data_IF_626341634103
#
_entry.id   IF_626341634103
#
_cell.length_a   1.000
_cell.length_b   1.000
_cell.length_c   1.000
_cell.angle_alpha   90.00
_cell.angle_beta   90.00
_cell.angle_gamma   90.00
#
_symmetry.space_group_name_H-M   'P 1'
#
loop_
_entity.id
_entity.type
_entity.pdbx_description
1 polymer ?
#
# COMPACT_ATOMS: atom_id res chain seq x y z
N UNK A 1 25.25 34.23 12.68
CA UNK A 1 24.31 34.92 12.13
C UNK A 1 25.26 35.13 10.72
N UNK A 2 24.74 34.70 9.48
CA UNK A 2 25.31 34.87 8.56
C UNK A 2 24.73 35.12 7.27
N UNK A 3 24.43 36.39 6.92
CA UNK A 3 23.54 37.41 6.44
C UNK A 3 23.39 37.01 4.95
N UNK A 4 21.84 36.91 4.74
CA UNK A 4 21.74 36.34 3.28
C UNK A 4 21.39 37.04 2.92
N UNK A 5 22.76 37.22 2.09
CA UNK A 5 22.87 38.58 0.93
C UNK A 5 22.93 38.02 0.07
N UNK A 6 21.13 37.49 -0.30
CA UNK A 6 21.32 37.45 -2.19
C UNK A 6 21.17 39.07 -2.48
N UNK A 7 22.28 38.78 -3.48
CA UNK A 7 22.55 40.42 -4.61
C UNK A 7 20.85 40.26 -5.84
N UNK A 8 20.25 40.34 -5.36
CA UNK A 8 19.17 40.35 -5.99
C UNK A 8 18.58 42.16 -6.86
N UNK A 9 18.97 42.03 -7.96
CA UNK A 9 19.02 43.27 -8.50
C UNK A 9 17.09 43.75 -8.39
N UNK A 10 16.72 44.40 -7.81
CA UNK A 10 15.65 44.51 -7.09
C UNK A 10 14.25 45.61 -8.13
N UNK A 11 14.52 45.45 -9.54
CA UNK A 11 13.66 45.69 -10.52
C UNK A 11 12.73 45.02 -11.14
N UNK A 12 12.72 43.58 -10.41
CA UNK A 12 11.46 42.71 -11.43
C UNK A 12 11.46 41.34 -10.40
N UNK A 13 11.56 41.60 -9.02
CA UNK A 13 11.88 40.64 -8.39
C UNK A 13 10.53 40.19 -7.34
N UNK A 14 9.59 38.88 -8.40
CA UNK A 14 8.26 38.74 -7.81
C UNK A 14 8.63 37.64 -6.75
N UNK A 15 8.46 38.29 -5.42
CA UNK A 15 9.46 38.37 -4.21
C UNK A 15 8.43 37.13 -3.61
N UNK A 16 8.49 35.78 -3.79
CA UNK A 16 8.17 34.40 -3.72
C UNK A 16 8.32 33.72 -1.99
N UNK A 17 8.04 34.25 -1.39
CA UNK A 17 7.74 33.37 0.07
C UNK A 17 7.34 31.72 -0.14
N UNK A 18 7.14 30.97 -1.05
CA UNK A 18 6.75 30.08 -1.06
C UNK A 18 7.87 29.71 -1.67
N UNK A 19 8.42 29.74 -2.48
CA UNK A 19 9.75 29.37 -3.29
C UNK A 19 11.24 29.90 -2.70
N UNK A 20 10.85 30.46 -1.37
CA UNK A 20 12.25 31.06 -0.68
C UNK A 20 13.08 29.47 -0.30
N UNK A 21 14.96 29.42 -0.09
CA UNK A 21 14.93 28.14 0.52
C UNK A 21 14.64 28.11 1.81
N UNK A 22 14.02 28.41 2.61
CA UNK A 22 13.59 28.00 4.23
C UNK A 22 12.13 27.51 3.87
N UNK A 23 11.35 27.84 3.28
CA UNK A 23 10.33 26.98 2.97
C UNK A 23 10.59 25.18 1.96
N UNK A 24 10.94 25.34 0.77
CA UNK A 24 12.06 24.63 0.65
C UNK A 24 12.80 23.44 1.21
N UNK A 25 13.45 24.10 2.29
CA UNK A 25 14.08 22.96 3.21
C UNK A 25 13.17 22.41 3.91
N UNK A 26 12.05 23.22 4.72
CA UNK A 26 11.19 23.26 6.05
C UNK A 26 10.33 22.26 4.84
N UNK A 27 9.48 22.27 3.92
CA UNK A 27 9.00 21.01 3.29
C UNK A 27 9.92 19.81 2.88
N UNK A 28 10.96 20.00 2.51
CA UNK A 28 11.82 18.57 2.34
C UNK A 28 12.09 18.31 4.10
N UNK A 29 12.55 18.40 4.98
CA UNK A 29 12.45 18.15 6.59
C UNK A 29 11.10 17.45 6.87
N UNK A 30 10.46 17.91 6.47
CA UNK A 30 8.52 17.48 6.73
C UNK A 30 8.15 16.33 6.18
N UNK A 31 9.26 16.16 5.01
CA UNK A 31 8.55 14.81 3.96
C UNK A 31 9.80 13.61 4.72
N UNK A 32 10.82 13.71 5.09
CA UNK A 32 11.35 13.06 5.51
C UNK A 32 10.94 12.51 7.40
N UNK A 33 10.39 13.74 8.14
CA UNK A 33 9.58 13.43 9.17
C UNK A 33 8.54 12.36 9.00
N UNK A 34 7.71 12.49 8.14
CA UNK A 34 6.70 12.09 7.65
C UNK A 34 7.06 10.53 7.07
N UNK A 35 7.83 10.45 6.31
CA UNK A 35 8.03 8.71 6.00
C UNK A 35 8.89 7.99 6.74
N UNK A 36 9.54 8.96 7.94
CA UNK A 36 10.47 7.70 8.91
C UNK A 36 8.80 8.27 9.74
N UNK A 37 7.96 8.80 9.97
CA UNK A 37 6.61 8.41 11.02
C UNK A 37 5.79 7.19 10.80
N UNK A 38 5.20 7.42 9.28
CA UNK A 38 4.52 6.21 8.59
C UNK A 38 5.40 4.72 8.52
N UNK A 39 7.23 4.66 8.73
CA UNK A 39 7.57 3.43 9.05
C UNK A 39 7.49 3.26 10.56
N UNK A 40 7.58 3.91 11.85
CA UNK A 40 7.26 3.60 12.81
C UNK A 40 5.93 3.33 13.36
N UNK A 41 4.64 3.88 12.46
CA UNK A 41 3.50 3.49 12.36
C UNK A 41 3.35 2.11 11.76
N UNK A 42 4.01 1.56 10.83
CA UNK A 42 3.71 0.06 10.59
C UNK A 42 4.74 -0.86 11.25
N UNK A 43 5.54 -0.31 12.19
CA UNK A 43 6.18 -1.37 13.03
C UNK A 43 5.31 -1.60 14.38
N UNK A 44 4.43 -0.49 14.78
CA UNK A 44 4.08 -0.33 15.61
C UNK A 44 2.65 -1.08 15.60
N UNK A 45 1.70 -0.98 14.23
CA UNK A 45 0.76 -2.48 13.78
C UNK A 45 1.30 -3.53 14.31
N UNK A 46 2.16 -3.92 13.62
CA UNK A 46 3.07 -5.29 13.31
C UNK A 46 3.08 -5.92 14.69
N UNK A 47 3.72 -4.82 16.10
CA UNK A 47 4.48 -5.40 17.00
C UNK A 47 2.49 -5.58 17.88
N UNK A 48 1.39 -4.68 17.68
CA UNK A 48 0.28 -4.63 18.38
C UNK A 48 -0.57 -5.99 17.91
N UNK A 49 -0.44 -6.19 16.05
CA UNK A 49 -0.45 -7.83 15.83
C UNK A 49 0.07 -8.78 16.44
N UNK A 50 0.99 -8.83 16.99
CA UNK A 50 1.94 -9.35 17.96
C UNK A 50 1.37 -10.18 18.96
N UNK A 51 1.26 -8.76 19.37
CA UNK A 51 0.48 -8.58 20.63
C UNK A 51 -0.54 -9.67 21.02
N UNK A 52 -1.20 -9.31 20.27
CA UNK A 52 -2.98 -9.57 19.89
C UNK A 52 -2.94 -11.73 19.89
N UNK A 53 -2.35 -11.80 18.94
CA UNK A 53 -1.99 -13.03 18.86
C UNK A 53 -1.62 -14.07 19.69
N UNK A 54 -0.19 -13.30 20.66
CA UNK A 54 -0.16 -13.83 21.81
C UNK A 54 -1.27 -13.85 23.03
N UNK A 55 -1.89 -13.30 23.31
CA UNK A 55 -3.34 -12.48 23.53
C UNK A 55 -4.40 -13.44 23.27
N UNK A 56 -4.61 -13.56 22.04
CA UNK A 56 -6.11 -14.72 21.30
C UNK A 56 -5.52 -16.26 21.92
N UNK A 57 -3.94 -16.32 21.52
CA UNK A 57 -3.61 -18.04 21.90
C UNK A 57 -3.67 -18.16 23.45
N UNK A 58 -3.35 -17.67 24.20
CA UNK A 58 -3.80 -17.22 25.64
C UNK A 58 -5.28 -18.16 26.48
N UNK A 59 -5.94 -16.96 25.21
CA UNK A 59 -7.43 -16.91 25.45
C UNK A 59 -8.45 -18.40 24.86
N UNK A 60 -7.55 -18.96 24.02
CA UNK A 60 -7.98 -19.87 23.14
C UNK A 60 -7.35 -21.63 24.31
N UNK A 61 -5.91 -21.01 24.86
CA UNK A 61 -5.98 -22.53 25.07
C UNK A 61 -6.65 -22.67 26.73
N UNK A 62 -6.88 -21.11 27.75
CA UNK A 62 -7.27 -21.24 28.72
C UNK A 62 -8.92 -21.50 28.39
N UNK A 63 -9.60 -21.54 27.68
CA UNK A 63 -11.01 -22.00 27.20
C UNK A 63 -10.79 -23.35 27.28
N UNK A 64 -10.07 -23.94 26.24
CA UNK A 64 -9.56 -25.42 25.98
C UNK A 64 -9.46 -25.98 27.12
N UNK A 65 -8.66 -25.41 28.42
CA UNK A 65 -8.48 -26.33 29.84
C UNK A 65 -9.43 -26.12 30.68
N UNK A 66 -10.58 -25.23 30.43
CA UNK A 66 -11.66 -25.11 31.01
C UNK A 66 -13.22 -25.70 30.74
N UNK A 67 -12.99 -26.16 29.40
CA UNK A 67 -13.70 -26.75 28.46
C UNK A 67 -13.46 -28.32 28.64
N UNK A 68 -12.03 -28.90 28.56
CA UNK A 68 -11.68 -30.01 28.93
C UNK A 68 -11.84 -30.48 30.71
N UNK A 69 -12.16 -29.42 31.55
CA UNK A 69 -12.80 -29.58 33.04
C UNK A 69 -14.19 -29.50 33.12
N UNK A 70 -14.77 -28.95 32.32
CA UNK A 70 -16.23 -28.94 31.95
C UNK A 70 -17.24 -30.20 31.81
N UNK A 71 -16.14 -31.25 30.81
CA UNK A 71 -16.53 -32.08 30.23
C UNK A 71 -15.95 -33.62 30.76
N UNK A 72 -15.44 -33.19 31.90
CA UNK A 72 -14.67 -34.28 32.21
C UNK A 72 -15.59 -35.42 33.18
N UNK A 73 -17.14 -35.58 33.52
CA UNK A 73 -18.08 -36.04 33.53
C UNK A 73 -18.93 -36.85 32.56
N UNK A 74 -18.69 -36.36 31.57
CA UNK A 74 -19.61 -37.25 29.97
C UNK A 74 -18.49 -38.10 29.38
N UNK A 75 -17.42 -37.07 29.02
CA UNK A 75 -16.73 -38.14 27.65
C UNK A 75 -16.06 -39.08 28.40
N UNK A 76 -15.19 -39.24 28.99
CA UNK A 76 -14.86 -40.22 29.50
C UNK A 76 -14.91 -41.32 30.80
N UNK A 77 -15.23 -42.59 30.15
CA UNK A 77 -15.88 -43.74 30.91
C UNK A 77 -14.53 -44.29 31.79
N UNK A 78 -13.70 -44.67 30.96
CA UNK A 78 -12.91 -45.89 31.57
C UNK A 78 -11.45 -45.41 32.08
N UNK A 79 -10.97 -44.12 31.96
CA UNK A 79 -9.54 -43.35 32.23
C UNK A 79 -9.20 -42.21 32.81
N UNK A 80 -10.60 -41.96 33.54
CA UNK A 80 -11.44 -40.39 34.01
C UNK A 80 -10.62 -39.33 34.41
N UNK A 81 -9.24 -39.36 34.68
CA UNK A 81 -8.63 -38.19 35.54
C UNK A 81 -7.29 -37.78 35.31
N UNK A 82 -6.52 -38.85 34.61
CA UNK A 82 -4.84 -39.04 34.32
C UNK A 82 -4.85 -38.46 32.96
N UNK A 83 -6.28 -38.32 31.85
CA UNK A 83 -6.00 -38.00 30.51
C UNK A 83 -6.48 -36.39 30.67
N UNK A 84 -7.36 -36.20 31.09
CA UNK A 84 -7.66 -34.94 31.37
C UNK A 84 -6.56 -33.70 32.14
N UNK A 85 -6.39 -34.34 33.24
CA UNK A 85 -5.50 -33.81 34.13
C UNK A 85 -4.08 -33.40 33.05
N UNK A 86 -3.63 -34.25 32.19
CA UNK A 86 -2.23 -34.25 31.81
C UNK A 86 -2.31 -33.42 30.70
N UNK A 87 -3.88 -33.02 29.81
CA UNK A 87 -4.35 -32.02 28.51
C UNK A 87 -4.47 -30.78 29.55
N UNK A 88 -4.88 -30.61 30.66
CA UNK A 88 -4.65 -29.34 31.57
C UNK A 88 -3.23 -28.76 31.98
N UNK A 89 -2.49 -29.88 32.60
CA UNK A 89 -1.38 -30.09 32.60
C UNK A 89 -0.57 -29.28 31.57
N UNK A 90 -0.64 -29.57 30.27
CA UNK A 90 0.67 -29.29 29.23
C UNK A 90 0.11 -27.90 28.45
N UNK A 91 -1.52 -27.66 28.95
CA UNK A 91 -2.26 -26.33 28.03
C UNK A 91 -1.17 -25.54 29.26
N UNK A 92 -1.80 -25.27 30.43
CA UNK A 92 -0.75 -24.96 31.69
C UNK A 92 0.18 -24.26 31.39
N UNK A 93 1.31 -25.62 31.09
CA UNK A 93 2.57 -25.56 30.93
C UNK A 93 3.03 -24.16 29.56
N UNK A 94 1.88 -24.64 28.55
CA UNK A 94 1.82 -23.86 27.26
C UNK A 94 2.02 -22.24 27.82
N UNK A 95 0.87 -22.06 28.59
CA UNK A 95 0.37 -20.60 28.72
C UNK A 95 1.78 -20.24 29.84
N UNK A 96 2.35 -20.75 30.56
CA UNK A 96 3.52 -20.26 31.41
C UNK A 96 4.82 -20.10 30.18
N UNK A 97 5.04 -20.90 29.28
CA UNK A 97 5.86 -20.70 28.25
C UNK A 97 5.80 -19.39 27.29
N UNK A 98 4.66 -19.57 27.35
CA UNK A 98 4.48 -18.71 26.02
C UNK A 98 4.08 -17.05 26.47
N UNK A 99 4.02 -16.88 27.84
CA UNK A 99 3.95 -15.39 28.93
C UNK A 99 5.56 -15.32 29.16
N UNK A 100 6.13 -16.12 29.65
CA UNK A 100 7.78 -16.22 29.67
C UNK A 100 8.42 -15.70 28.54
N UNK A 101 8.14 -16.39 27.53
CA UNK A 101 8.85 -15.68 26.43
C UNK A 101 8.22 -14.11 25.92
N UNK A 102 6.85 -14.01 25.88
CA UNK A 102 6.49 -12.80 25.60
C UNK A 102 7.27 -11.63 26.98
N UNK A 103 7.32 -11.89 27.90
CA UNK A 103 8.00 -11.04 29.07
C UNK A 103 9.25 -10.90 28.72
N UNK A 104 10.23 -12.19 27.90
CA UNK A 104 11.41 -11.95 27.80
C UNK A 104 11.78 -11.39 27.04
N UNK A 105 10.97 -11.35 25.59
CA UNK A 105 11.17 -10.70 24.81
C UNK A 105 10.49 -8.86 24.85
N UNK A 106 10.12 -8.50 25.67
CA UNK A 106 9.99 -7.10 26.03
C UNK A 106 9.01 -6.57 24.76
N UNK A 107 7.88 -7.14 24.53
CA UNK A 107 7.42 -6.70 23.17
C UNK A 107 7.18 -5.78 23.51
N UNK A 108 5.93 -5.63 25.07
CA UNK A 108 5.12 -4.50 25.25
C UNK A 108 5.91 -3.18 25.37
N UNK A 109 7.18 -2.98 26.26
CA UNK A 109 8.28 -1.91 26.55
C UNK A 109 8.60 -1.79 25.03
N UNK A 110 8.60 -2.52 24.14
CA UNK A 110 9.17 -1.90 23.11
C UNK A 110 8.49 -1.46 22.05
N UNK A 111 6.88 -1.55 22.62
CA UNK A 111 5.80 -1.47 21.81
C UNK A 111 5.40 0.23 22.03
N UNK A 112 5.35 0.15 23.62
CA UNK A 112 5.54 1.93 24.29
C UNK A 112 6.20 2.53 23.92
N UNK A 113 7.46 2.45 23.86
CA UNK A 113 9.00 2.79 23.53
C UNK A 113 8.92 3.65 22.29
N UNK A 114 7.87 3.11 20.69
CA UNK A 114 7.40 2.98 19.68
C UNK A 114 6.20 3.91 19.24
N UNK A 115 5.64 3.87 19.98
CA UNK A 115 4.25 4.57 20.71
C UNK A 115 5.04 5.94 20.95
N UNK A 116 5.76 6.29 21.92
CA UNK A 116 6.47 7.59 22.38
C UNK A 116 7.01 8.04 21.38
N UNK A 117 7.39 7.45 20.43
CA UNK A 117 8.48 8.05 18.96
C UNK A 117 7.06 8.44 18.33
N UNK A 118 6.53 7.55 18.18
CA UNK A 118 5.46 7.65 17.39
C UNK A 118 5.11 9.69 17.16
N UNK A 119 4.72 9.50 19.05
CA UNK A 119 3.73 10.33 19.15
C UNK A 119 4.83 12.27 19.22
N UNK A 120 6.03 11.77 19.45
CA UNK A 120 7.31 12.60 19.31
C UNK A 120 7.28 13.47 17.54
N UNK A 121 7.17 12.49 16.94
CA UNK A 121 7.14 12.68 15.42
C UNK A 121 6.19 13.27 14.68
N UNK A 122 4.45 12.98 15.40
CA UNK A 122 3.52 13.44 14.86
C UNK A 122 3.74 15.37 15.42
N UNK A 123 3.93 15.09 16.73
CA UNK A 123 4.23 16.75 17.34
C UNK A 123 5.18 17.41 16.35
N UNK A 124 6.29 17.26 16.60
CA UNK A 124 7.43 17.79 15.28
C UNK A 124 6.78 17.80 13.52
N UNK A 125 5.81 16.45 13.30
CA UNK A 125 5.38 16.98 11.98
C UNK A 125 4.15 17.83 12.18
N UNK A 126 3.25 18.21 13.44
CA UNK A 126 2.42 19.05 13.57
C UNK A 126 2.63 20.60 13.40
N UNK A 127 3.97 20.97 13.68
CA UNK A 127 5.00 22.61 14.00
C UNK A 127 5.28 22.80 12.57
N UNK A 128 5.42 21.75 12.09
CA UNK A 128 6.42 21.94 10.93
C UNK A 128 5.23 22.19 9.73
N UNK A 129 3.83 21.51 10.09
CA UNK A 129 3.03 21.77 9.04
C UNK A 129 2.07 22.91 9.43
N UNK A 130 1.68 23.32 10.42
CA UNK A 130 1.19 24.74 11.23
C UNK A 130 1.83 25.85 10.75
N UNK A 131 3.59 25.79 10.10
CA UNK A 131 3.96 27.01 9.69
C UNK A 131 4.32 26.94 8.25
N UNK A 132 4.00 25.62 7.54
CA UNK A 132 3.91 25.77 5.90
C UNK A 132 3.05 26.09 5.43
N UNK A 133 1.44 26.04 6.21
CA UNK A 133 0.21 26.41 6.11
C UNK A 133 0.75 28.19 6.28
N UNK A 134 0.93 28.81 7.62
CA UNK A 134 1.19 30.32 7.77
C UNK A 134 1.61 30.81 6.69
N UNK A 135 3.02 29.84 6.33
CA UNK A 135 3.67 30.66 4.64
C UNK A 135 3.03 30.51 3.67
N UNK A 136 2.20 29.77 3.55
CA UNK A 136 0.73 29.52 1.81
C UNK A 136 0.25 30.50 2.51
N UNK A 137 -0.64 30.92 3.62
CA UNK A 137 -1.45 32.09 3.72
C UNK A 137 -0.49 33.62 3.27
N UNK A 138 0.45 33.70 4.13
CA UNK A 138 1.23 34.95 4.32
C UNK A 138 1.15 34.74 2.58
N UNK A 139 1.73 33.91 1.65
CA UNK A 139 2.04 34.13 0.46
C UNK A 139 0.81 34.42 -0.59
N UNK A 140 -0.70 33.66 -0.52
CA UNK A 140 -1.84 34.01 -1.10
C UNK A 140 -1.84 35.55 -0.77
N UNK A 141 -2.17 35.82 0.81
CA UNK A 141 -2.60 37.42 1.06
C UNK A 141 -1.63 38.30 0.27
N UNK A 142 -0.38 37.58 0.32
CA UNK A 142 0.61 38.75 -0.49
C UNK A 142 0.10 38.87 -1.44
N UNK A 143 -0.64 37.83 -2.70
CA UNK A 143 -0.69 37.50 -3.80
C UNK A 143 -1.64 38.66 -4.34
N UNK A 144 -3.08 38.24 -3.51
CA UNK A 144 -3.86 39.05 -3.37
C UNK A 144 -4.31 40.75 -3.26
N UNK A 145 -2.89 41.42 -2.18
CA UNK A 145 -3.25 42.41 -1.71
C UNK A 145 -2.39 43.39 -3.00
N UNK A 146 -1.41 42.32 -3.30
CA UNK A 146 -0.28 42.93 -4.61
C UNK A 146 -0.75 42.97 -5.71
N UNK A 147 -1.74 42.10 -6.09
CA UNK A 147 -3.01 42.05 -7.68
C UNK A 147 -4.14 43.33 -7.52
N UNK A 148 -4.72 43.40 -6.07
CA UNK A 148 -5.49 44.39 -6.10
C UNK A 148 -4.69 46.14 -6.24
N UNK A 149 -3.64 46.51 -5.76
CA UNK A 149 -2.91 47.43 -5.66
C UNK A 149 -2.68 47.43 -7.20
N UNK A 150 -2.34 46.14 -8.10
CA UNK A 150 -2.01 46.66 -9.98
C UNK A 150 -2.94 46.93 -10.43
N UNK A 151 -4.25 46.23 -10.04
CA UNK A 151 -5.16 46.65 -10.32
C UNK A 151 -6.18 47.81 -10.45
N UNK A 152 -5.76 48.58 -9.33
CA UNK A 152 -6.50 50.36 -9.39
C UNK A 152 -5.95 50.92 -9.22
N UNK A 153 -4.48 50.80 -9.64
CA UNK A 153 -3.63 52.09 -9.62
C UNK A 153 -2.49 52.09 -11.33
N UNK A 154 -3.04 51.02 -12.06
CA UNK A 154 -2.88 51.36 -13.43
C UNK A 154 -3.90 52.07 -14.37
N UNK A 155 -4.59 53.50 -14.28
CA UNK A 155 -5.62 53.52 -14.94
C UNK A 155 -5.68 52.94 -16.18
N UNK A 156 -6.65 52.13 -16.45
CA UNK A 156 -7.21 52.07 -17.54
C UNK A 156 -7.56 53.19 -18.70
N UNK A 157 -6.33 53.82 -18.69
CA UNK A 157 -6.89 54.78 -19.96
C UNK A 157 -6.55 54.60 -21.60
N UNK A 158 -7.85 54.10 -21.93
CA UNK A 158 -7.69 54.15 -23.61
C UNK A 158 -6.66 54.54 -24.43
N UNK A 159 -6.10 53.71 -25.45
CA UNK A 159 -5.03 53.64 -25.62
C UNK A 159 -4.69 54.42 -27.20
N UNK A 160 -5.41 56.29 -26.67
CA UNK A 160 -5.49 56.87 -27.62
C UNK A 160 -4.42 58.46 -27.30
N UNK A 161 -3.20 58.22 -27.59
CA UNK A 161 -2.54 59.43 -27.50
C UNK A 161 -1.53 60.04 -26.47
N UNK A 162 -0.53 58.71 -26.53
CA UNK A 162 1.21 59.51 -26.36
C UNK A 162 1.32 60.18 -24.72
N UNK A 163 0.79 59.67 -23.62
CA UNK A 163 1.42 60.43 -22.59
C UNK A 163 2.22 59.02 -21.67
N UNK A 164 3.52 59.65 -21.93
CA UNK A 164 4.84 58.87 -20.74
C UNK A 164 3.98 58.92 -19.42
N UNK A 165 3.53 58.33 -18.57
CA UNK A 165 3.21 57.97 -17.42
C UNK A 165 4.50 58.07 -16.59
N UNK A 166 5.18 58.93 -15.98
CA UNK A 166 6.29 58.95 -14.97
C UNK A 166 5.72 58.03 -14.16
N UNK A 167 5.86 57.10 -13.49
CA UNK A 167 5.46 55.94 -12.34
C UNK A 167 5.60 57.08 -11.11
N UNK A 168 4.91 57.51 -10.41
CA UNK A 168 4.86 58.73 -9.05
C UNK A 168 5.78 58.02 -7.85
N UNK A 169 6.39 59.11 -7.24
CA UNK A 169 7.21 58.92 -6.12
C UNK A 169 6.24 58.16 -5.19
N UNK A 170 5.33 58.34 -5.09
CA UNK A 170 4.05 57.72 -4.07
C UNK A 170 3.91 56.89 -4.27
N UNK A 171 3.77 55.84 -5.62
CA UNK A 171 2.88 54.38 -6.19
C UNK A 171 4.29 53.47 -5.56
N UNK A 172 5.70 54.02 -5.83
CA UNK A 172 6.83 52.97 -5.47
C UNK A 172 6.56 52.97 -3.58
N UNK A 173 6.11 54.31 -2.90
CA UNK A 173 6.35 54.26 -1.56
C UNK A 173 5.62 53.14 -0.79
N UNK A 174 4.18 52.55 -1.41
CA UNK A 174 3.17 52.04 -1.26
C UNK A 174 3.62 50.74 -1.66
N UNK A 175 3.85 50.44 -2.30
CA UNK A 175 4.48 49.25 -3.07
C UNK A 175 5.44 48.80 -2.01
N UNK A 176 6.18 49.48 -1.42
CA UNK A 176 7.45 49.48 -0.29
C UNK A 176 6.62 48.85 1.29
N UNK A 177 5.62 49.43 1.09
CA UNK A 177 5.11 49.38 2.37
C UNK A 177 4.29 47.92 2.07
N UNK A 178 4.09 47.30 1.85
CA UNK A 178 3.10 46.37 1.55
C UNK A 178 4.14 45.19 1.12
N UNK A 179 5.12 45.28 0.49
CA UNK A 179 6.40 44.36 0.84
C UNK A 179 6.67 44.01 2.23
N UNK A 180 7.17 45.59 2.77
CA UNK A 180 7.82 45.03 4.18
C UNK A 180 6.83 44.68 4.99
N UNK A 181 5.70 44.97 5.13
CA UNK A 181 4.24 44.10 5.74
C UNK A 181 4.74 42.68 5.62
N UNK A 182 4.69 42.29 4.37
CA UNK A 182 4.60 40.78 5.03
C UNK A 182 5.65 40.14 4.76
N UNK A 183 7.31 41.15 4.28
CA UNK A 183 8.70 40.21 4.70
C UNK A 183 8.49 40.28 5.91
N UNK A 184 8.08 41.19 7.27
CA UNK A 184 7.81 41.24 8.31
C UNK A 184 7.25 40.05 9.32
N UNK A 185 5.98 39.75 8.50
CA UNK A 185 5.08 38.06 9.03
C UNK A 185 6.03 37.20 9.04
N UNK A 186 6.66 36.88 7.40
CA UNK A 186 7.48 35.66 7.10
C UNK A 186 8.59 35.68 8.27
N UNK A 187 9.13 36.94 8.24
CA UNK A 187 10.11 36.67 9.27
C UNK A 187 9.77 36.02 10.84
N UNK A 188 8.70 36.81 11.32
CA UNK A 188 8.09 36.35 12.39
C UNK A 188 7.77 35.04 12.64
N UNK A 189 7.80 33.97 11.53
CA UNK A 189 7.22 32.76 11.34
C UNK A 189 8.81 32.37 11.44
N UNK A 190 9.78 32.74 10.69
CA UNK A 190 11.21 31.90 10.54
C UNK A 190 11.98 32.21 12.45
N UNK A 191 12.05 33.29 12.90
CA UNK A 191 12.41 33.56 14.06
C UNK A 191 11.37 32.62 14.97
N UNK A 192 10.00 32.59 15.42
CA UNK A 192 9.71 31.92 16.30
C UNK A 192 9.48 30.00 16.02
N UNK A 193 10.09 29.76 14.58
CA UNK A 193 10.75 28.66 13.95
C UNK A 193 11.99 28.47 14.84
N UNK A 194 12.82 29.28 15.02
CA UNK A 194 14.60 29.05 15.65
C UNK A 194 13.91 28.93 16.85
N UNK A 195 13.41 29.74 17.58
CA UNK A 195 12.87 29.82 19.23
C UNK A 195 12.01 28.32 19.87
N UNK A 196 11.51 27.33 18.84
CA UNK A 196 10.60 26.48 19.58
C UNK A 196 11.67 25.44 19.44
N UNK A 197 13.05 24.99 18.98
CA UNK A 197 13.76 24.22 19.44
C UNK A 197 13.78 22.58 18.46
N UNK A 198 12.52 23.47 17.37
CA UNK A 198 12.51 22.27 16.15
C UNK A 198 13.38 21.67 15.90
N UNK A 199 14.22 22.34 15.36
CA UNK A 199 15.50 21.21 14.67
C UNK A 199 16.28 20.11 16.01
N UNK A 200 16.09 20.78 16.93
CA UNK A 200 16.79 19.56 17.96
C UNK A 200 15.92 18.74 18.48
N UNK A 201 14.83 18.96 18.54
CA UNK A 201 13.66 17.53 18.02
C UNK A 201 13.75 16.58 17.02
N UNK A 202 13.89 17.45 15.98
CA UNK A 202 13.77 16.89 14.69
C UNK A 202 15.07 16.03 14.75
N UNK A 203 16.29 16.46 15.34
CA UNK A 203 17.71 15.51 15.65
C UNK A 203 17.38 14.56 16.28
N UNK A 204 16.68 14.77 17.69
CA UNK A 204 16.42 13.66 18.68
C UNK A 204 15.81 12.59 18.06
N UNK A 205 14.99 12.65 17.36
CA UNK A 205 13.29 11.85 16.88
C UNK A 205 14.78 11.06 15.85
N UNK A 206 15.38 12.20 14.89
CA UNK A 206 16.06 11.48 13.84
C UNK A 206 17.46 10.23 14.95
N UNK A 207 17.97 10.59 16.22
CA UNK A 207 18.70 9.78 16.53
C UNK A 207 18.02 8.18 17.48
N UNK A 208 17.02 8.72 18.17
CA UNK A 208 16.04 7.73 18.63
C UNK A 208 15.75 6.81 17.42
N UNK A 209 15.20 7.24 16.31
CA UNK A 209 14.82 6.74 15.32
C UNK A 209 15.85 5.50 14.99
N UNK A 210 17.07 6.09 14.53
CA UNK A 210 18.41 5.18 14.14
C UNK A 210 18.77 4.00 15.33
N UNK A 211 18.46 4.33 16.54
CA UNK A 211 18.55 3.14 17.54
C UNK A 211 17.34 2.25 17.53
N UNK A 212 16.27 2.72 17.36
CA UNK A 212 15.46 1.50 17.51
C UNK A 212 15.07 1.14 16.04
N UNK A 213 15.80 0.75 14.93
CA UNK A 213 15.88 0.05 13.67
C UNK A 213 16.52 -0.08 13.34
N UNK A 214 17.31 -1.28 13.13
CA UNK A 214 18.06 -1.92 12.26
C UNK A 214 17.72 -1.75 10.52
N UNK A 215 18.69 -1.61 10.01
CA UNK A 215 18.97 -1.32 8.55
C UNK A 215 17.57 -2.28 7.69
N UNK A 216 18.17 -3.16 8.01
CA UNK A 216 17.28 -4.36 7.57
C UNK A 216 15.70 -4.40 7.11
N UNK A 217 15.62 -3.79 9.02
CA UNK A 217 13.94 -3.20 8.91
C UNK A 217 13.80 -2.35 8.32
N UNK A 218 14.08 -1.44 8.20
CA UNK A 218 14.02 0.19 7.43
C UNK A 218 14.03 -0.59 6.24
N UNK A 219 14.63 -0.95 5.43
CA UNK A 219 13.95 -1.80 4.06
C UNK A 219 12.97 -2.32 4.14
N UNK A 220 12.70 -3.55 4.90
CA UNK A 220 11.77 -4.37 5.30
C UNK A 220 10.43 -3.33 5.24
N UNK A 221 10.32 -2.60 5.87
CA UNK A 221 9.13 -1.74 5.94
C UNK A 221 8.56 -0.65 5.09
N UNK A 222 9.87 -0.22 3.96
CA UNK A 222 9.48 0.42 3.06
C UNK A 222 9.43 -0.91 2.29
N UNK A 223 9.65 -1.91 1.51
CA UNK A 223 8.93 -2.93 0.83
C UNK A 223 7.52 -2.57 1.15
N UNK A 224 7.49 -2.97 2.29
CA UNK A 224 5.79 -3.24 2.88
C UNK A 224 4.63 -2.11 2.62
N UNK A 225 5.34 -0.99 2.81
CA UNK A 225 4.71 -0.08 2.37
C UNK A 225 4.36 0.28 0.92
N UNK A 226 5.61 -0.24 0.01
CA UNK A 226 5.47 0.23 -1.09
C UNK A 226 4.33 -0.98 -1.81
N UNK A 227 3.96 -2.26 -1.26
CA UNK A 227 3.32 -3.42 -1.48
C UNK A 227 1.96 -2.84 -0.77
N UNK A 228 1.66 -2.20 0.23
CA UNK A 228 0.28 -1.61 0.32
C UNK A 228 -0.10 -0.50 -0.18
N UNK A 229 0.93 0.11 -0.71
CA UNK A 229 -0.10 1.48 -2.06
C UNK A 229 -0.51 0.88 -2.82
N UNK A 230 0.45 -0.12 -3.57
CA UNK A 230 0.67 -0.95 -4.85
C UNK A 230 -0.96 -1.95 -4.86
N UNK A 231 -1.44 -2.73 -3.65
CA UNK A 231 -2.45 -3.15 -3.49
C UNK A 231 -3.57 -2.57 -3.42
N UNK A 232 -3.62 -1.52 -2.18
CA UNK A 232 -4.42 -0.34 -2.37
C UNK A 232 -5.40 0.03 -4.30
N UNK A 233 -3.72 0.92 -4.85
CA UNK A 233 -4.18 0.80 -5.84
C UNK A 233 -4.99 0.08 -6.63
N UNK A 234 -4.85 -1.18 -6.85
CA UNK A 234 -5.21 -2.52 -7.04
C UNK A 234 -6.80 -2.25 -7.02
N UNK A 235 -6.59 -2.83 -5.89
CA UNK A 235 -8.22 -2.69 -5.33
C UNK A 235 -8.80 -1.85 -5.30
N UNK A 236 -8.49 -0.47 -5.47
CA UNK A 236 -9.43 0.54 -5.80
C UNK A 236 -9.52 0.48 -7.63
N UNK A 237 -8.34 -0.22 -8.75
CA UNK A 237 -8.81 -0.15 -9.88
C UNK A 237 -9.69 -1.21 -9.63
N UNK A 238 -9.48 -2.46 -9.14
CA UNK A 238 -10.98 -3.34 -9.54
C UNK A 238 -11.75 -3.18 -8.64
N UNK A 239 -12.27 -2.29 -8.16
CA UNK A 239 -13.18 -1.99 -7.07
C UNK A 239 -14.00 -0.92 -8.69
N UNK A 240 -13.35 -0.12 -9.14
CA UNK A 240 -14.14 0.62 -10.11
C UNK A 240 -14.51 0.06 -11.31
N UNK A 241 -14.22 -1.29 -11.68
CA UNK A 241 -14.15 -2.42 -12.26
C UNK A 241 -15.90 -2.63 -12.49
N UNK A 242 -15.61 -3.24 -10.78
CA UNK A 242 -16.95 -4.38 -10.35
C UNK A 242 -17.88 -3.27 -10.12
N UNK A 243 -17.87 -1.84 -9.94
CA UNK A 243 -18.70 -1.28 -8.73
C UNK A 243 -19.21 -0.17 -10.24
N UNK A 244 -18.52 -0.47 -11.64
CA UNK A 244 -19.59 0.56 -12.74
C UNK A 244 -20.52 -0.20 -13.14
N UNK A 245 -21.82 0.26 -13.29
CA UNK A 245 -22.53 0.28 -13.82
C UNK A 245 -23.07 -0.37 -15.03
N UNK A 246 -23.80 -1.75 -14.87
CA UNK A 246 -23.91 -2.38 -16.32
C UNK A 246 -23.83 -1.32 -17.30
N UNK A 247 -24.82 -0.32 -17.39
CA UNK A 247 -25.08 0.48 -18.67
C UNK A 247 -23.89 0.85 -18.83
N UNK A 248 -23.09 1.18 -17.78
CA UNK A 248 -21.75 2.12 -18.57
C UNK A 248 -20.86 1.36 -19.29
N UNK A 249 -20.94 -0.16 -18.83
CA UNK A 249 -20.34 -1.24 -20.13
C UNK A 249 -20.98 -1.55 -21.24
N UNK A 250 -21.78 -1.87 -21.36
CA UNK A 250 -23.00 -1.57 -22.50
C UNK A 250 -22.72 -0.29 -23.16
N UNK A 251 -22.86 0.13 -22.92
CA UNK A 251 -21.98 1.94 -23.67
C UNK A 251 -20.91 2.08 -24.13
N UNK A 252 -19.88 1.79 -23.47
CA UNK A 252 -18.66 1.66 -23.58
C UNK A 252 -18.47 0.22 -25.02
N UNK A 253 -19.22 -1.08 -25.07
CA UNK A 253 -18.98 -1.88 -25.93
C UNK A 253 -19.48 -1.70 -27.39
N UNK A 254 -20.75 -0.70 -27.18
CA UNK A 254 -21.51 -0.13 -28.29
C UNK A 254 -20.71 1.02 -28.52
N UNK A 255 -20.16 1.82 -28.25
CA UNK A 255 -18.92 2.79 -28.81
C UNK A 255 -18.04 2.12 -29.42
N UNK A 256 -17.81 0.92 -29.43
CA UNK A 256 -16.35 0.23 -29.52
C UNK A 256 -16.50 -0.28 -30.84
N UNK A 257 -18.34 -1.17 -31.10
CA UNK A 257 -18.75 -1.23 -31.90
C UNK A 257 -18.91 -0.23 -33.00
N UNK A 258 -19.41 0.75 -32.88
CA UNK A 258 -19.68 1.67 -33.70
C UNK A 258 -18.25 2.66 -34.45
N UNK A 259 -17.49 2.54 -33.19
CA UNK A 259 -15.59 2.95 -33.93
C UNK A 259 -15.24 1.43 -34.69
N UNK A 260 -15.51 0.19 -34.32
CA UNK A 260 -14.99 0.02 -35.43
C UNK A 260 -15.95 -0.31 -36.58
N UNK A 261 -17.09 -0.14 -36.86
CA UNK A 261 -18.00 -0.07 -37.96
C UNK A 261 -17.36 1.29 -38.78
N UNK A 262 -17.11 2.41 -38.24
CA UNK A 262 -16.65 3.29 -39.00
C UNK A 262 -15.21 3.49 -39.60
N UNK A 263 -14.22 2.20 -38.62
CA UNK A 263 -13.39 2.15 -39.35
C UNK A 263 -13.59 1.42 -40.41
N UNK A 264 -14.18 0.47 -40.40
CA UNK A 264 -14.69 -0.37 -41.48
C UNK A 264 -15.09 0.31 -42.69
N UNK A 265 -16.07 1.71 -42.74
CA UNK A 265 -16.50 2.46 -43.73
C UNK A 265 -15.91 3.19 -44.37
N UNK A 266 -15.30 4.07 -43.16
CA UNK A 266 -14.37 5.47 -43.93
C UNK A 266 -13.12 5.39 -44.39
N UNK A 267 -12.33 5.82 -45.19
CA UNK A 267 -11.13 6.11 -45.55
C UNK A 267 -10.44 6.95 -45.13
N UNK A 268 -9.38 6.74 -44.52
CA UNK A 268 -8.42 7.65 -43.42
C UNK A 268 -8.23 8.85 -43.20
N UNK A 269 -9.32 9.95 -43.97
CA UNK A 269 -9.25 11.11 -44.06
C UNK A 269 -9.34 12.01 -43.14
N UNK A 270 -10.44 11.93 -42.14
CA UNK A 270 -10.67 12.91 -41.05
C UNK A 270 -10.51 12.21 -39.34
N UNK A 271 -9.91 11.40 -38.89
CA UNK A 271 -9.47 11.14 -37.68
C UNK A 271 -9.10 11.93 -36.62
N UNK A 272 -8.24 12.69 -37.02
CA UNK A 272 -8.14 14.00 -36.28
C UNK A 272 -8.88 14.78 -35.04
N UNK A 273 -10.15 14.82 -35.80
CA UNK A 273 -10.89 15.42 -34.80
C UNK A 273 -11.58 14.36 -33.67
N UNK A 274 -11.81 13.17 -33.50
CA UNK A 274 -12.34 12.39 -33.06
C UNK A 274 -11.13 11.73 -32.00
N UNK A 275 -9.74 11.89 -32.57
CA UNK A 275 -8.79 11.83 -31.57
C UNK A 275 -8.96 12.84 -30.35
N UNK A 276 -8.76 13.95 -30.85
CA UNK A 276 -8.99 15.49 -29.66
C UNK A 276 -10.31 15.39 -28.89
N UNK A 277 -11.32 14.71 -29.57
CA UNK A 277 -12.63 14.56 -28.84
C UNK A 277 -12.01 13.63 -27.55
N UNK A 278 -11.45 12.35 -27.92
CA UNK A 278 -11.29 11.22 -27.11
C UNK A 278 -10.46 11.59 -25.82
N UNK A 279 -8.98 12.49 -26.33
CA UNK A 279 -8.28 13.31 -25.45
C UNK A 279 -8.94 14.04 -24.68
N UNK A 280 -9.71 14.96 -24.87
CA UNK A 280 -10.49 15.67 -24.23
C UNK A 280 -11.44 14.89 -22.64
N UNK A 281 -12.06 14.07 -23.12
CA UNK A 281 -13.06 12.84 -23.07
C UNK A 281 -12.11 12.09 -21.52
N UNK A 282 -10.79 12.06 -21.88
CA UNK A 282 -10.11 11.46 -20.94
C UNK A 282 -9.46 12.26 -19.77
N UNK A 283 -9.27 13.62 -20.20
CA UNK A 283 -8.76 14.76 -19.47
C UNK A 283 -9.84 14.86 -18.65
N UNK A 284 -10.84 15.04 -18.84
CA UNK A 284 -12.00 15.32 -18.20
C UNK A 284 -12.74 14.40 -17.02
N UNK A 285 -12.35 12.91 -17.46
CA UNK A 285 -12.44 11.71 -16.27
C UNK A 285 -11.63 11.82 -15.04
N UNK A 286 -10.61 11.69 -15.68
CA UNK A 286 -9.08 11.93 -15.11
C UNK A 286 -8.75 13.05 -13.99
N UNK A 287 -9.66 14.21 -14.48
CA UNK A 287 -10.29 15.60 -13.03
C UNK A 287 -11.22 15.20 -12.19
N UNK A 288 -12.48 14.32 -12.59
CA UNK A 288 -13.33 14.17 -11.64
C UNK A 288 -13.01 12.83 -10.91
N UNK A 289 -12.21 12.18 -11.49
CA UNK A 289 -11.71 11.03 -10.52
C UNK A 289 -10.89 11.15 -9.05
N UNK A 290 -10.13 12.36 -9.88
CA UNK A 290 -9.27 12.89 -8.37
C UNK A 290 -10.16 13.29 -7.74
N UNK A 291 -11.26 13.76 -7.72
CA UNK A 291 -12.02 14.31 -6.70
C UNK A 291 -12.30 13.61 -5.64
N UNK A 292 -12.98 12.51 -6.44
CA UNK A 292 -13.83 11.06 -5.36
C UNK A 292 -12.47 11.02 -5.07
N UNK A 293 -11.36 10.68 -5.09
CA UNK A 293 -9.94 10.11 -4.27
C UNK A 293 -9.84 11.38 -3.18
N UNK A 294 -10.33 12.11 -2.75
CA UNK A 294 -10.17 13.02 -1.90
C UNK A 294 -10.96 12.99 -0.49
N UNK A 295 -11.95 12.55 -0.67
CA UNK A 295 -13.27 12.11 -0.08
C UNK A 295 -13.17 11.15 0.57
N UNK A 296 -12.77 9.97 0.17
CA UNK A 296 -12.84 8.64 0.59
C UNK A 296 -11.62 8.40 1.74
N UNK A 297 -10.75 8.97 1.69
CA UNK A 297 -9.51 8.97 2.76
C UNK A 297 -10.16 9.36 4.38
N UNK A 298 -11.24 9.81 4.93
CA UNK A 298 -11.85 10.13 5.96
C UNK A 298 -12.27 8.84 6.68
N UNK A 299 -13.28 7.91 5.75
CA UNK A 299 -13.99 7.34 5.93
C UNK A 299 -13.75 5.37 6.11
N UNK A 300 -12.40 5.35 5.82
CA UNK A 300 -12.02 3.42 5.56
C UNK A 300 -11.06 2.90 7.04
N UNK A 301 -11.11 3.88 8.37
CA UNK A 301 -9.89 3.46 9.39
C UNK A 301 -10.83 3.09 9.96
N UNK A 302 -11.61 2.43 10.27
CA UNK A 302 -12.43 2.16 11.47
C UNK A 302 -12.97 0.58 11.67
N UNK A 303 -13.29 -0.56 10.43
CA UNK A 303 -13.42 -1.81 10.73
C UNK A 303 -12.72 -2.94 10.44
N UNK A 304 -12.15 -2.78 11.99
CA UNK A 304 -11.24 -4.26 11.99
C UNK A 304 -12.43 -5.95 12.00
N UNK A 305 -13.53 -5.32 11.98
CA UNK A 305 -14.34 -6.52 11.08
C UNK A 305 -14.66 -6.84 9.86
N UNK A 306 -13.77 -6.07 8.75
CA UNK A 306 -14.02 -5.82 8.01
C UNK A 306 -12.91 -6.66 6.90
N UNK A 307 -11.59 -6.37 8.15
CA UNK A 307 -10.01 -7.12 7.80
C UNK A 307 -10.30 -8.58 8.60
N UNK A 308 -11.22 -9.22 9.40
CA UNK A 308 -11.36 -10.37 9.89
C UNK A 308 -12.44 -11.44 8.88
N UNK A 309 -13.35 -10.27 8.55
CA UNK A 309 -14.75 -11.36 7.18
C UNK A 309 -13.95 -10.98 6.03
N UNK A 310 -12.71 -10.08 5.64
CA UNK A 310 -11.80 -10.75 4.33
C UNK A 310 -10.73 -11.96 4.76
N UNK A 311 -9.88 -11.67 5.73
CA UNK A 311 -9.62 -12.87 6.30
C UNK A 311 -9.89 -14.49 6.17
N UNK A 312 -10.92 -14.49 6.25
CA UNK A 312 -12.01 -15.66 6.59
C UNK A 312 -12.31 -15.95 5.20
N UNK A 313 -13.12 -15.08 4.44
CA UNK A 313 -13.05 -15.14 3.24
C UNK A 313 -12.11 -15.20 2.03
N UNK A 314 -10.93 -15.05 2.89
CA UNK A 314 -9.81 -15.81 1.68
C UNK A 314 -8.97 -16.96 1.90
N UNK A 315 -9.41 -17.39 3.62
CA UNK A 315 -9.41 -18.65 3.93
C UNK A 315 -10.63 -19.79 3.21
N UNK A 316 -11.40 -18.95 3.04
CA UNK A 316 -12.75 -19.75 2.16
C UNK A 316 -12.48 -20.14 0.91
N UNK A 317 -11.94 -19.15 0.25
CA UNK A 317 -11.80 -19.13 -0.90
C UNK A 317 -10.30 -19.99 -1.43
N UNK A 318 -9.07 -20.04 -0.34
CA UNK A 318 -8.28 -20.71 -0.45
C UNK A 318 -8.64 -22.49 -0.42
N UNK A 319 -9.45 -22.62 0.80
CA UNK A 319 -9.95 -24.17 0.95
C UNK A 319 -11.10 -24.66 -0.78
N UNK A 320 -11.95 -23.59 -1.31
CA UNK A 320 -12.11 -24.15 -2.80
C UNK A 320 -11.58 -24.59 -3.13
N UNK A 321 -10.46 -23.64 -3.78
CA UNK A 321 -9.05 -23.84 -4.28
C UNK A 321 -8.63 -25.24 -4.43
N UNK A 322 -8.22 -24.88 -3.36
CA UNK A 322 -7.78 -26.94 -2.33
C UNK A 322 -8.52 -27.77 -2.77
N UNK A 323 -9.62 -27.87 -2.39
CA UNK A 323 -11.17 -28.78 -2.88
C UNK A 323 -11.21 -28.77 -4.49
N UNK A 324 -11.12 -27.75 -5.27
CA UNK A 324 -11.15 -27.89 -6.87
C UNK A 324 -9.74 -28.73 -7.20
N UNK A 325 -8.46 -27.94 -6.56
CA UNK A 325 -7.02 -28.97 -7.11
C UNK A 325 -7.19 -30.42 -6.75
N UNK A 326 -8.02 -30.90 -5.51
CA UNK A 326 -7.90 -31.95 -5.24
C UNK A 326 -8.82 -33.05 -5.87
N UNK A 327 -10.13 -32.51 -6.70
CA UNK A 327 -11.01 -33.57 -7.06
C UNK A 327 -10.46 -33.20 -8.45
N UNK A 328 -9.67 -32.20 -9.42
CA UNK A 328 -8.56 -32.59 -10.69
C UNK A 328 -7.77 -33.72 -10.24
N UNK A 329 -7.22 -33.72 -9.49
CA UNK A 329 -6.07 -35.02 -9.10
C UNK A 329 -7.07 -36.14 -9.15
N UNK A 330 -7.99 -36.29 -8.52
CA UNK A 330 -9.13 -37.66 -8.08
C UNK A 330 -9.35 -38.13 -9.59
N UNK A 331 -9.67 -36.85 -10.06
CA UNK A 331 -10.07 -37.55 -11.92
C UNK A 331 -8.96 -37.82 -12.61
N UNK A 332 -7.91 -37.05 -12.35
CA UNK A 332 -6.60 -37.27 -13.01
C UNK A 332 -6.41 -38.90 -12.65
N UNK A 333 -6.10 -38.87 -11.74
CA UNK A 333 -6.37 -40.63 -11.02
C UNK A 333 -6.87 -41.63 -11.77
N UNK A 334 -8.65 -41.15 -11.69
CA UNK A 334 -9.11 -41.85 -12.23
C UNK A 334 -9.11 -42.47 -13.88
N UNK A 335 -8.52 -41.69 -14.39
CA UNK A 335 -8.34 -41.31 -15.97
C UNK A 335 -6.61 -42.39 -15.96
N UNK A 336 -6.07 -42.19 -15.45
CA UNK A 336 -4.59 -42.94 -15.33
C UNK A 336 -4.86 -44.14 -15.42
N UNK A 337 -6.01 -44.82 -13.80
CA UNK A 337 -6.26 -45.88 -13.67
C UNK A 337 -7.24 -46.89 -15.12
N UNK A 338 -8.45 -45.53 -16.00
CA UNK A 338 -9.12 -46.18 -16.53
C UNK A 338 -7.95 -46.35 -17.97
N UNK A 339 -7.07 -45.81 -18.22
CA UNK A 339 -6.09 -45.81 -19.40
C UNK A 339 -5.27 -47.06 -19.29
N UNK A 340 -5.26 -47.02 -18.04
CA UNK A 340 -4.04 -48.54 -17.74
C UNK A 340 -5.04 -49.88 -17.79
N UNK A 341 -6.39 -49.91 -17.69
CA UNK A 341 -7.52 -50.79 -18.14
C UNK A 341 -7.70 -50.72 -20.11
N UNK A 342 -7.44 -49.96 -20.05
CA UNK A 342 -7.98 -49.99 -21.89
C UNK A 342 -6.40 -50.43 -22.09
N UNK A 343 -5.43 -49.82 -21.87
CA UNK A 343 -4.54 -50.78 -22.43
C UNK A 343 -3.94 -51.99 -22.40
N UNK A 344 -4.47 -51.94 -20.99
CA UNK A 344 -4.39 -54.03 -21.22
C UNK A 344 -5.50 -55.14 -22.00
N UNK A 345 -6.46 -54.07 -21.75
CA UNK A 345 -7.59 -54.64 -22.39
C UNK A 345 -7.51 -54.79 -24.25
N UNK A 346 -6.50 -53.49 -24.81
CA UNK A 346 -6.28 -53.38 -26.11
C UNK A 346 -4.85 -53.52 -26.61
N UNK A 347 -3.91 -53.80 -26.01
CA UNK A 347 -2.51 -53.95 -26.31
C UNK A 347 -2.16 -55.81 -27.39
N UNK A 348 -3.06 -56.04 -27.38
CA UNK A 348 -2.74 -57.36 -28.00
C UNK A 348 -3.28 -57.10 -29.39
N UNK A 349 -3.35 -56.58 -30.04
CA UNK A 349 -3.78 -55.64 -31.39
C UNK A 349 -3.05 -54.62 -31.76
N UNK A 350 -2.41 -53.72 -31.17
CA UNK A 350 -1.54 -52.48 -31.94
C UNK A 350 0.21 -52.45 -31.83
N UNK A 351 1.13 -53.60 -32.08
CA UNK A 351 1.85 -52.70 -32.05
C UNK A 351 2.20 -51.30 -33.14
N UNK A 352 2.54 -50.60 -32.15
CA UNK A 352 3.98 -49.51 -32.53
C UNK A 352 4.01 -48.07 -32.09
N UNK A 353 2.92 -47.45 -31.26
CA UNK A 353 3.25 -46.25 -30.88
C UNK A 353 3.29 -45.93 -29.00
N UNK A 354 4.19 -46.21 -28.64
CA UNK A 354 4.53 -45.46 -27.36
C UNK A 354 4.79 -44.27 -27.35
N UNK A 355 4.02 -43.13 -26.29
CA UNK A 355 3.87 -41.91 -25.83
C UNK A 355 4.91 -42.11 -24.61
N UNK A 356 6.05 -41.20 -24.32
CA UNK A 356 6.25 -41.16 -22.79
C UNK A 356 5.83 -39.42 -22.80
N UNK A 357 5.12 -39.13 -21.67
CA UNK A 357 5.08 -38.05 -21.12
C UNK A 357 5.92 -37.93 -20.14
N UNK A 358 6.64 -36.41 -19.76
CA UNK A 358 7.70 -36.31 -19.08
C UNK A 358 7.10 -36.32 -17.48
N UNK A 359 8.14 -37.43 -16.82
CA UNK A 359 7.62 -37.48 -15.33
C UNK A 359 7.88 -36.56 -14.57
N UNK A 360 7.05 -35.78 -13.64
CA UNK A 360 7.25 -35.11 -12.57
C UNK A 360 8.08 -35.84 -11.64
N UNK A 361 9.16 -36.10 -11.39
CA UNK A 361 9.96 -36.84 -10.42
C UNK A 361 9.70 -37.28 -9.00
N UNK A 362 9.21 -35.65 -8.68
CA UNK A 362 9.18 -35.32 -7.29
C UNK A 362 7.60 -35.72 -6.65
N UNK A 363 7.07 -35.55 -7.28
CA UNK A 363 6.00 -35.67 -7.19
C UNK A 363 5.01 -37.28 -7.00
N UNK A 364 5.45 -38.33 -8.42
CA UNK A 364 5.93 -39.45 -8.09
C UNK A 364 6.41 -40.04 -7.33
N UNK A 365 7.68 -39.74 -6.70
CA UNK A 365 8.64 -40.82 -5.35
C UNK A 365 7.56 -40.71 -3.88
N UNK A 366 6.93 -39.61 -4.17
CA UNK A 366 5.83 -39.39 -2.59
C UNK A 366 5.00 -40.27 -2.48
N UNK A 367 4.69 -40.17 -3.56
CA UNK A 367 2.91 -41.49 -3.94
C UNK A 367 3.53 -42.74 -4.07
N UNK A 368 4.89 -42.75 -4.37
CA UNK A 368 5.10 -44.46 -4.50
C UNK A 368 5.95 -44.78 -3.58
N UNK A 369 6.20 -43.75 -2.53
CA UNK A 369 6.69 -44.21 -1.12
C UNK A 369 5.43 -44.88 0.06
N UNK A 370 4.32 -44.24 -0.80
CA UNK A 370 2.85 -45.10 -0.18
C UNK A 370 2.50 -46.25 -0.80
N UNK A 371 2.66 -46.78 -1.96
CA UNK A 371 2.36 -47.66 -2.32
C UNK A 371 3.34 -48.60 -3.03
N UNK A 372 4.36 -49.28 -2.55
CA UNK A 372 4.55 -50.82 -2.90
C UNK A 372 6.01 -51.43 -1.71
N UNK A 373 5.12 -52.74 -1.08
CA UNK A 373 5.87 -53.96 -1.10
C UNK A 373 6.18 -54.38 -2.30
N UNK A 374 7.70 -55.30 -2.65
CA UNK A 374 8.14 -56.40 -2.98
C UNK A 374 7.85 -56.63 -4.53
N UNK A 375 8.14 -56.20 -5.53
CA UNK A 375 9.18 -57.36 -6.53
C UNK A 375 10.39 -56.62 -7.46
N UNK A 376 11.73 -56.68 -7.42
CA UNK A 376 12.88 -56.88 -8.03
C UNK A 376 12.34 -57.53 -9.84
N UNK A 377 12.45 -57.15 -10.36
CA UNK A 377 13.20 -57.31 -11.86
C UNK A 377 13.01 -56.20 -12.80
N UNK A 378 14.76 -56.55 -13.43
CA UNK A 378 15.40 -55.29 -14.63
C UNK A 378 14.87 -55.70 -16.12
N UNK A 379 14.27 -55.05 -16.79
CA UNK A 379 14.69 -55.46 -17.90
C UNK A 379 15.47 -53.89 -18.69
N UNK A 380 16.55 -54.31 -19.98
CA UNK A 380 17.29 -53.47 -20.72
C UNK A 380 16.39 -52.80 -21.74
N UNK A 381 17.29 -51.94 -22.13
CA UNK A 381 16.99 -50.67 -23.35
C UNK A 381 16.39 -51.26 -24.65
N UNK A 382 15.53 -50.59 -25.28
CA UNK A 382 15.61 -50.41 -26.71
C UNK A 382 16.01 -49.05 -27.42
N UNK A 383 16.01 -48.75 -28.64
CA UNK A 383 16.01 -47.41 -28.77
C UNK A 383 15.08 -46.57 -29.52
N UNK A 384 15.46 -45.18 -29.82
CA UNK A 384 15.07 -43.89 -30.30
C UNK A 384 13.70 -43.79 -30.00
N UNK A 385 13.88 -42.62 -29.25
CA UNK A 385 13.22 -41.65 -28.47
C UNK A 385 13.27 -40.29 -28.94
N UNK A 386 12.47 -39.64 -29.20
CA UNK A 386 12.14 -38.43 -29.87
C UNK A 386 11.31 -37.59 -29.16
N UNK A 387 11.82 -36.46 -28.16
CA UNK A 387 11.71 -35.73 -27.15
C UNK A 387 10.54 -34.82 -27.19
N UNK A 388 9.82 -34.39 -26.72
CA UNK A 388 8.66 -32.88 -27.43
C UNK A 388 9.55 -32.19 -26.13
N UNK A 389 9.47 -30.93 -26.53
CA UNK A 389 9.65 -29.98 -25.80
C UNK A 389 8.84 -28.86 -24.85
N UNK A 390 7.75 -29.19 -24.04
CA UNK A 390 7.32 -28.31 -23.80
C UNK A 390 7.84 -27.43 -22.63
N UNK A 391 8.10 -26.06 -22.79
CA UNK A 391 8.19 -25.26 -21.73
C UNK A 391 7.13 -25.25 -21.06
N UNK A 392 8.01 -24.81 -19.96
CA UNK A 392 7.57 -24.51 -17.79
C UNK A 392 8.60 -23.89 -17.90
#
# INVERSE_FOLDING_TARGET
MESCKTKDNPKDSNFDFKNSEFSKTLAKKHKVVKDKRIILFMKHVYLKNVVNIFQVSIIIASTIITFVGSMKPHIFSTNRETQAQIISICFSTYIAIATAIFKFLKIDDRKEEIYKMLQMFNDVETIINKKLKKMSIIQSQFRDEFSYYHKHKIPVEDISKNVIIQPGQDDEEEKRKIIQKYYKQYSDVITFYEQEDVEDKILEAKKQFHTMFSYNEIIYYRGKIVESMLLEKVHVGNRSILEAPMDEYKDNINYIEMYETTLETNDFADISNDIQHIEFEIKRLKEHTKHIYNEDEFLYGSSWCNNICLYFSLSCHFCLVMNLYLSLAMKRSKFRSLKRKYDREYVDKEDQLRFLCCKFKAFDQLVRWCTCKETTDVPEDPPNIVYCCCEC
#
